data_IF_894585594422
#
_entry.id   IF_894585594422
#
_cell.length_a   1.000
_cell.length_b   1.000
_cell.length_c   1.000
_cell.angle_alpha   90.00
_cell.angle_beta   90.00
_cell.angle_gamma   90.00
#
_symmetry.space_group_name_H-M   'P 1'
#
loop_
_entity.id
_entity.type
_entity.pdbx_description
1 polymer ?
#
# COMPACT_ATOMS: atom_id res chain seq x y z
N UNK A 1 -16.12 -14.31 -4.30
CA UNK A 1 -15.27 -15.11 -5.79
C UNK A 1 -13.44 -14.69 -5.01
N UNK A 2 -13.54 -15.60 -4.80
CA UNK A 2 -11.74 -15.46 -4.07
C UNK A 2 -10.08 -15.66 -5.18
N UNK A 3 -9.63 -14.66 -4.76
CA UNK A 3 -8.66 -14.52 -5.97
C UNK A 3 -7.55 -15.51 -5.69
N UNK A 4 -7.26 -16.55 -6.15
CA UNK A 4 -6.01 -16.86 -6.72
C UNK A 4 -4.64 -16.63 -6.50
N UNK A 5 -3.33 -16.64 -5.74
CA UNK A 5 -2.21 -16.17 -6.34
C UNK A 5 -1.46 -17.80 -6.77
N UNK A 6 -0.97 -16.97 -8.05
CA UNK A 6 0.15 -17.90 -8.61
C UNK A 6 0.90 -19.06 -7.92
N UNK A 7 1.97 -18.06 -7.31
CA UNK A 7 3.32 -18.40 -6.49
C UNK A 7 3.02 -18.62 -5.09
N UNK A 8 1.50 -19.73 -5.01
CA UNK A 8 1.31 -20.07 -3.74
C UNK A 8 1.14 -21.52 -4.01
N UNK A 9 1.21 -22.37 -3.39
CA UNK A 9 1.27 -23.90 -3.84
C UNK A 9 0.17 -24.73 -4.30
N UNK A 10 -0.19 -24.98 -4.91
CA UNK A 10 -1.33 -26.08 -5.84
C UNK A 10 -1.15 -27.01 -4.40
N UNK A 11 -1.84 -27.21 -3.57
CA UNK A 11 -1.66 -28.55 -2.56
C UNK A 11 -2.92 -27.89 -1.60
N UNK A 12 -3.28 -29.58 -0.84
CA UNK A 12 -3.67 -29.25 0.47
C UNK A 12 -3.35 -28.86 1.70
N UNK A 13 -2.30 -28.50 1.72
CA UNK A 13 -1.16 -28.05 2.95
C UNK A 13 -1.91 -26.51 3.22
N UNK A 14 -2.04 -26.05 4.65
CA UNK A 14 -1.83 -24.96 5.24
C UNK A 14 -0.90 -24.17 5.17
N UNK A 15 -1.04 -23.25 4.83
CA UNK A 15 0.14 -22.25 4.65
C UNK A 15 0.04 -21.04 5.65
N UNK A 16 0.53 -20.83 7.04
CA UNK A 16 0.60 -19.63 7.30
C UNK A 16 1.10 -18.16 6.60
N UNK A 17 1.21 -17.28 6.31
CA UNK A 17 2.17 -16.28 6.23
C UNK A 17 2.77 -15.70 7.80
N UNK A 18 4.16 -15.94 7.78
CA UNK A 18 5.01 -15.12 8.87
C UNK A 18 5.43 -13.93 8.26
N UNK A 19 6.24 -13.30 7.84
CA UNK A 19 6.63 -12.48 7.18
C UNK A 19 6.32 -11.79 5.85
N UNK A 20 6.86 -10.52 5.45
CA UNK A 20 6.91 -10.04 4.28
C UNK A 20 8.51 -9.27 4.32
N UNK A 21 10.11 -9.84 3.64
CA UNK A 21 11.35 -9.64 4.47
C UNK A 21 11.86 -8.90 3.20
N UNK A 22 11.72 -9.12 2.50
CA UNK A 22 12.51 -8.38 1.26
C UNK A 22 11.71 -8.02 -0.08
N UNK A 23 12.54 -7.18 -0.90
CA UNK A 23 12.02 -6.84 -1.61
C UNK A 23 13.33 -6.43 -2.66
N UNK A 24 12.94 -7.31 -4.59
CA UNK A 24 14.11 -7.02 -5.08
C UNK A 24 13.37 -6.53 -6.88
N UNK A 25 14.00 -6.37 -7.85
CA UNK A 25 14.20 -6.09 -9.12
C UNK A 25 13.37 -7.31 -9.73
N UNK A 26 12.25 -7.10 -10.19
CA UNK A 26 11.45 -8.14 -11.21
C UNK A 26 12.06 -8.19 -12.53
N UNK A 27 12.93 -8.81 -13.09
CA UNK A 27 13.20 -8.46 -14.37
C UNK A 27 12.45 -9.18 -15.43
N UNK A 28 11.35 -9.91 -15.12
CA UNK A 28 10.24 -10.10 -16.23
C UNK A 28 8.96 -8.79 -16.57
N UNK A 29 9.34 -8.17 -15.31
CA UNK A 29 8.08 -7.12 -15.12
C UNK A 29 8.77 -5.46 -14.42
N UNK A 30 9.35 -4.82 -15.11
CA UNK A 30 10.19 -3.66 -14.32
C UNK A 30 8.95 -2.53 -13.42
N UNK A 31 7.42 -2.84 -13.60
CA UNK A 31 6.57 -2.25 -12.85
C UNK A 31 5.85 -2.94 -11.66
N UNK A 32 6.61 -4.23 -11.92
CA UNK A 32 5.93 -4.70 -10.50
C UNK A 32 7.33 -5.54 -9.77
N UNK A 33 8.10 -4.76 -8.78
CA UNK A 33 8.75 -5.41 -8.22
C UNK A 33 8.69 -6.71 -7.28
N UNK A 34 9.41 -7.80 -7.39
CA UNK A 34 8.90 -8.86 -6.11
C UNK A 34 8.81 -8.81 -4.94
N UNK A 35 8.36 -8.98 -4.09
CA UNK A 35 8.47 -9.46 -2.12
C UNK A 35 8.82 -10.51 -2.06
N UNK A 36 9.49 -10.99 -0.79
CA UNK A 36 9.76 -12.19 -0.83
C UNK A 36 8.90 -12.42 0.70
N UNK A 37 7.42 -13.29 0.47
CA UNK A 37 6.72 -14.02 1.82
C UNK A 37 7.35 -15.12 2.35
N UNK A 38 6.91 -15.27 3.46
CA UNK A 38 7.28 -16.21 3.81
C UNK A 38 6.80 -17.34 4.75
N UNK A 39 6.43 -18.56 4.42
CA UNK A 39 5.17 -19.07 4.90
C UNK A 39 5.83 -20.59 5.78
N UNK A 40 5.06 -20.72 7.10
CA UNK A 40 5.11 -21.99 7.75
C UNK A 40 3.79 -22.66 7.72
N UNK A 41 3.87 -24.04 7.62
CA UNK A 41 2.80 -24.96 7.03
C UNK A 41 2.26 -25.22 8.97
N UNK A 42 0.91 -25.43 8.64
CA UNK A 42 0.31 -25.78 10.16
C UNK A 42 -0.20 -26.91 9.68
N UNK A 43 -0.61 -27.62 10.94
CA UNK A 43 -1.71 -29.17 10.79
C UNK A 43 -3.36 -28.93 10.59
N UNK A 44 -3.78 -27.75 10.97
CA UNK A 44 -5.01 -27.60 10.85
C UNK A 44 -5.20 -26.25 10.85
N UNK A 45 -5.85 -25.59 10.38
CA UNK A 45 -6.76 -24.10 9.76
C UNK A 45 -7.51 -24.01 10.98
N UNK A 46 -7.88 -24.58 12.02
CA UNK A 46 -8.96 -24.83 12.59
C UNK A 46 -8.61 -24.17 14.17
N UNK A 47 -7.21 -24.56 14.10
CA UNK A 47 -6.90 -24.71 15.63
C UNK A 47 -5.69 -23.69 15.63
N UNK A 48 -5.43 -22.99 16.53
CA UNK A 48 -5.24 -21.25 16.44
C UNK A 48 -3.18 -21.58 15.80
N UNK A 49 -3.06 -20.45 14.68
CA UNK A 49 -2.05 -20.96 13.88
C UNK A 49 -0.75 -20.91 14.60
N UNK A 50 -0.41 -19.98 15.62
CA UNK A 50 0.08 -19.33 16.15
C UNK A 50 0.89 -20.51 17.16
N UNK A 51 -0.03 -21.62 17.62
CA UNK A 51 0.62 -22.87 18.63
C UNK A 51 1.70 -23.58 17.94
N UNK A 52 3.10 -24.16 19.35
CA UNK A 52 3.98 -24.64 18.70
C UNK A 52 3.26 -25.89 18.61
N UNK A 53 1.78 -26.51 19.11
CA UNK A 53 1.67 -27.84 18.47
C UNK A 53 0.64 -28.28 17.37
N UNK A 54 0.39 -26.57 16.51
CA UNK A 54 -0.26 -26.93 15.11
C UNK A 54 0.71 -26.98 14.24
N UNK A 55 2.10 -26.90 14.78
CA UNK A 55 3.14 -26.57 13.45
C UNK A 55 3.39 -28.15 12.82
N UNK A 56 4.22 -28.12 11.64
CA UNK A 56 4.95 -29.36 10.94
C UNK A 56 6.29 -29.18 10.64
N UNK A 57 7.23 -27.92 10.97
CA UNK A 57 8.78 -27.38 10.79
C UNK A 57 8.67 -27.71 9.06
N UNK A 58 7.76 -28.08 7.98
CA UNK A 58 7.87 -27.35 7.08
C UNK A 58 7.79 -25.78 6.80
N UNK A 59 8.49 -25.50 5.53
CA UNK A 59 8.73 -24.14 5.58
C UNK A 59 9.17 -23.30 4.40
N UNK A 60 8.36 -22.79 3.95
CA UNK A 60 8.59 -22.10 2.21
C UNK A 60 9.08 -20.68 1.96
N UNK A 61 9.33 -20.40 1.49
CA UNK A 61 9.56 -18.65 0.54
C UNK A 61 9.18 -18.66 -0.68
N UNK A 62 8.28 -17.96 -1.14
CA UNK A 62 8.04 -17.41 -2.42
C UNK A 62 8.41 -16.07 -2.74
N UNK A 63 8.27 -15.53 -4.32
CA UNK A 63 8.71 -14.05 -4.24
C UNK A 63 7.28 -13.82 -5.21
N UNK A 64 6.56 -12.76 -4.71
CA UNK A 64 5.20 -11.83 -5.56
C UNK A 64 5.66 -10.89 -6.29
N UNK A 65 4.80 -10.34 -6.63
CA UNK A 65 4.54 -9.12 -7.70
C UNK A 65 4.20 -8.11 -6.41
N UNK A 66 4.76 -7.11 -6.06
CA UNK A 66 4.44 -6.07 -4.95
C UNK A 66 2.91 -5.96 -5.13
N UNK A 67 2.39 -5.67 -6.20
CA UNK A 67 0.66 -5.83 -6.44
C UNK A 67 -0.33 -6.41 -5.95
N UNK A 68 0.23 -7.15 -5.27
CA UNK A 68 -0.12 -8.70 -4.81
C UNK A 68 -0.45 -8.50 -3.25
N UNK A 69 0.35 -7.74 -2.78
CA UNK A 69 0.39 -7.48 -0.96
C UNK A 69 -0.45 -6.71 -0.99
N UNK A 70 -1.62 -6.23 -1.30
CA UNK A 70 -3.09 -5.64 -0.63
C UNK A 70 -3.87 -6.76 -0.48
N UNK A 71 -3.42 -7.63 -1.03
CA UNK A 71 -4.16 -9.47 -0.29
C UNK A 71 -3.11 -10.11 0.60
N UNK A 72 -1.90 -10.54 0.66
CA UNK A 72 -1.30 -10.76 1.66
C UNK A 72 -1.51 -10.14 3.15
N UNK A 73 -1.85 -11.34 3.81
CA UNK A 73 -1.24 -10.16 5.46
C UNK A 73 -1.29 -11.53 6.11
N UNK A 74 -0.17 -11.25 7.45
CA UNK A 74 0.75 -11.68 8.50
C UNK A 74 -0.56 -12.30 9.61
N UNK A 75 0.15 -13.72 9.30
CA UNK A 75 -1.18 -14.32 9.68
C UNK A 75 -2.02 -15.44 9.36
N UNK A 76 -1.86 -14.47 8.22
CA UNK A 76 -3.30 -15.33 7.17
C UNK A 76 -2.74 -16.65 6.62
N UNK A 77 -4.28 -17.42 6.10
CA UNK A 77 -3.59 -19.22 6.05
C UNK A 77 -4.34 -19.36 4.55
N UNK A 78 -3.39 -19.93 3.87
CA UNK A 78 -3.75 -20.15 2.65
C UNK A 78 -3.76 -21.55 1.99
N UNK A 79 -4.71 -21.92 1.12
CA UNK A 79 -4.24 -23.29 1.10
C UNK A 79 -5.08 -23.54 -0.35
N UNK A 80 -4.19 -24.29 -1.56
CA UNK A 80 -4.80 -24.30 -3.14
C UNK A 80 -4.73 -23.17 -3.60
N UNK A 81 -3.67 -22.18 -3.64
CA UNK A 81 -3.80 -20.90 -4.00
C UNK A 81 -4.04 -19.20 -3.40
N UNK A 82 -5.59 -20.05 -2.50
CA UNK A 82 -6.52 -19.31 -1.81
C UNK A 82 -5.86 -18.54 -0.76
N UNK A 83 -6.47 -17.95 -0.51
CA UNK A 83 -6.67 -17.43 1.26
C UNK A 83 -7.59 -17.81 1.87
N UNK A 84 -7.62 -18.91 2.61
CA UNK A 84 -8.97 -19.30 3.38
C UNK A 84 -8.99 -18.54 4.87
N UNK A 85 -8.36 -18.04 5.04
CA UNK A 85 -8.47 -17.13 6.79
C UNK A 85 -7.50 -16.12 6.94
N UNK A 86 -8.14 -15.19 7.55
CA UNK A 86 -7.64 -14.20 7.91
C UNK A 86 -7.45 -14.06 9.29
N UNK A 87 -6.51 -13.45 9.98
CA UNK A 87 -6.79 -12.81 11.52
C UNK A 87 -7.96 -12.14 11.91
N UNK A 88 -8.92 -12.29 13.06
CA UNK A 88 -10.14 -11.54 12.76
C UNK A 88 -10.56 -11.90 14.27
N UNK A 89 -11.24 -10.88 14.77
CA UNK A 89 -11.45 -11.11 16.17
C UNK A 89 -13.05 -12.09 16.51
N UNK A 90 -13.10 -12.80 15.44
CA UNK A 90 -13.94 -13.99 15.59
C UNK A 90 -13.21 -15.07 16.00
N UNK A 91 -12.08 -15.30 15.76
CA UNK A 91 -11.02 -16.10 15.89
C UNK A 91 -10.34 -16.23 17.73
N UNK A 92 -10.98 -17.25 18.60
CA UNK A 92 -10.37 -16.97 20.05
C UNK A 92 -8.74 -17.37 20.30
N UNK A 93 -8.02 -16.81 19.01
CA UNK A 93 -6.44 -16.77 19.57
C UNK A 93 -6.07 -15.57 19.05
N UNK A 94 -7.27 -14.68 18.83
CA UNK A 94 -6.68 -13.29 18.73
C UNK A 94 -7.46 -12.81 19.40
N UNK A 95 -7.05 -11.05 19.62
CA UNK A 95 -8.07 -10.05 20.15
C UNK A 95 -7.81 -8.83 19.86
N UNK A 96 -8.96 -8.23 19.70
CA UNK A 96 -9.08 -6.61 18.80
C UNK A 96 -8.96 -5.84 20.56
N UNK A 97 -7.81 -4.91 20.50
CA UNK A 97 -7.38 -3.73 21.39
C UNK A 97 -7.22 -2.15 20.67
N UNK A 98 -7.62 -1.60 21.57
CA UNK A 98 -7.27 0.05 21.24
C UNK A 98 -5.89 -0.11 22.40
N UNK A 99 -5.12 1.08 21.37
CA UNK A 99 -3.73 1.15 22.43
C UNK A 99 -3.21 2.95 21.33
N UNK A 100 -2.94 3.81 22.58
CA UNK A 100 -2.34 5.12 22.26
C UNK A 100 -0.95 5.04 22.28
N UNK A 101 -0.64 5.25 21.49
CA UNK A 101 0.92 5.39 21.00
C UNK A 101 1.44 6.75 20.17
N UNK A 102 2.83 7.13 20.72
CA UNK A 102 3.30 7.90 20.03
C UNK A 102 4.47 7.75 18.91
N UNK A 103 4.09 7.76 17.72
CA UNK A 103 5.02 7.34 16.74
C UNK A 103 6.74 8.44 16.46
N UNK A 104 6.69 9.15 17.45
CA UNK A 104 8.11 9.77 17.27
C UNK A 104 8.86 8.74 18.28
N UNK A 105 8.17 8.21 19.25
CA UNK A 105 8.85 6.98 20.71
C UNK A 105 8.50 5.94 20.26
N UNK A 106 8.47 5.85 18.95
CA UNK A 106 8.60 4.48 18.07
C UNK A 106 10.18 3.71 18.52
N UNK A 107 10.56 3.00 18.75
CA UNK A 107 11.95 2.24 18.61
C UNK A 107 11.68 0.79 17.23
N UNK A 108 12.78 1.52 16.24
CA UNK A 108 12.49 0.71 15.01
C UNK A 108 13.86 -0.24 15.03
N UNK A 109 13.40 -1.10 15.21
CA UNK A 109 14.79 -2.49 15.11
C UNK A 109 14.36 -3.68 14.71
N UNK A 110 15.04 -4.48 14.51
CA UNK A 110 14.81 -5.83 13.62
C UNK A 110 14.40 -6.69 14.68
N UNK A 111 14.09 -8.13 14.54
CA UNK A 111 13.54 -9.34 14.71
C UNK A 111 14.28 -9.75 15.79
N UNK A 112 15.66 -10.02 15.26
CA UNK A 112 16.69 -10.51 16.37
C UNK A 112 17.52 -9.65 17.10
N UNK A 113 17.10 -8.57 17.07
CA UNK A 113 17.90 -7.02 17.91
C UNK A 113 17.01 -6.83 18.86
N UNK A 114 17.64 -6.79 20.01
CA UNK A 114 16.94 -6.30 21.56
C UNK A 114 16.63 -4.89 21.46
N UNK A 115 15.74 -4.69 21.98
CA UNK A 115 15.14 -3.39 21.79
C UNK A 115 15.36 -2.85 23.12
N UNK A 116 15.21 -1.89 24.01
CA UNK A 116 15.80 -1.19 25.49
C UNK A 116 14.54 -0.37 25.44
N UNK A 117 13.88 -0.84 26.29
CA UNK A 117 12.72 0.03 26.97
C UNK A 117 12.62 0.36 28.75
N UNK A 118 12.71 1.33 29.11
CA UNK A 118 13.12 1.56 30.65
C UNK A 118 13.95 0.99 31.11
N UNK A 119 15.31 0.83 30.48
CA UNK A 119 16.07 0.35 31.13
C UNK A 119 16.19 -1.32 30.68
N UNK A 120 15.26 -1.76 30.24
CA UNK A 120 15.24 -3.76 30.02
C UNK A 120 15.41 -3.54 28.65
N UNK A 121 16.24 -4.36 28.56
CA UNK A 121 16.49 -5.51 27.12
C UNK A 121 15.68 -6.36 26.82
N UNK A 122 15.34 -6.53 25.74
CA UNK A 122 14.10 -7.52 25.52
C UNK A 122 14.14 -8.09 23.69
N UNK A 123 14.20 -9.31 23.19
CA UNK A 123 13.94 -9.18 21.94
C UNK A 123 12.16 -8.34 21.66
N UNK A 124 11.99 -8.29 20.65
CA UNK A 124 11.09 -7.85 20.18
C UNK A 124 10.37 -8.96 19.75
N UNK A 125 10.29 -9.83 19.45
CA UNK A 125 9.67 -11.22 19.14
C UNK A 125 10.16 -12.48 19.33
N UNK A 126 10.11 -12.87 20.84
CA UNK A 126 11.18 -13.95 20.69
C UNK A 126 10.72 -15.21 20.36
N UNK A 127 11.76 -16.09 20.15
CA UNK A 127 11.58 -17.16 19.24
C UNK A 127 10.64 -17.85 19.67
N UNK A 128 10.59 -18.22 21.04
CA UNK A 128 9.84 -19.54 22.03
C UNK A 128 8.02 -18.88 20.92
N UNK A 129 7.73 -17.97 20.88
CA UNK A 129 6.52 -17.23 20.37
C UNK A 129 6.13 -17.69 18.49
N UNK A 130 7.57 -17.01 18.38
CA UNK A 130 6.86 -17.39 16.79
C UNK A 130 8.34 -18.43 15.73
N UNK A 131 7.94 -19.27 16.03
CA UNK A 131 8.93 -20.94 15.84
C UNK A 131 8.63 -20.95 14.41
N UNK A 132 9.36 -20.01 13.46
CA UNK A 132 8.91 -20.19 11.86
C UNK A 132 10.51 -21.03 11.17
N UNK A 133 10.64 -22.06 12.41
CA UNK A 133 11.52 -23.26 11.62
C UNK A 133 13.06 -22.41 10.69
N UNK A 134 12.71 -22.82 9.80
CA UNK A 134 14.21 -22.77 8.43
C UNK A 134 13.78 -21.32 8.03
N UNK A 135 12.84 -20.41 7.65
CA UNK A 135 12.52 -19.31 7.55
C UNK A 135 12.83 -17.97 8.80
N UNK A 136 13.16 -18.88 10.34
CA UNK A 136 14.30 -17.66 11.30
C UNK A 136 15.27 -16.91 10.43
N UNK A 137 15.98 -18.05 9.36
CA UNK A 137 17.39 -16.73 9.00
C UNK A 137 17.21 -15.97 8.18
N UNK A 138 15.67 -15.79 7.27
CA UNK A 138 15.61 -14.72 6.39
C UNK A 138 14.96 -13.52 7.22
N UNK A 139 13.91 -14.33 8.43
CA UNK A 139 12.96 -13.24 8.98
C UNK A 139 13.82 -11.98 9.95
N UNK A 140 15.21 -12.88 10.35
CA UNK A 140 15.75 -11.96 11.85
C UNK A 140 16.23 -10.78 12.00
N UNK A 141 16.32 -10.42 10.23
CA UNK A 141 16.58 -9.47 9.99
C UNK A 141 15.66 -8.01 9.47
N UNK A 142 14.18 -9.00 9.51
CA UNK A 142 13.37 -7.63 9.05
C UNK A 142 12.91 -7.01 10.14
N UNK A 143 12.26 -6.14 9.54
CA UNK A 143 11.97 -4.55 10.38
C UNK A 143 10.79 -4.97 11.26
N UNK A 144 10.63 -4.44 12.96
CA UNK A 144 10.02 -4.54 13.76
C UNK A 144 9.82 -3.41 14.79
N UNK A 145 8.60 -2.66 14.45
CA UNK A 145 8.77 -1.33 15.52
C UNK A 145 8.04 -1.92 17.08
N UNK A 146 8.83 -1.26 17.81
CA UNK A 146 8.36 -1.42 19.03
C UNK A 146 7.94 0.02 19.96
N UNK A 147 6.64 0.07 19.82
CA UNK A 147 5.53 1.07 20.31
C UNK A 147 5.34 0.92 22.00
N UNK A 148 5.96 2.10 22.56
CA UNK A 148 5.16 2.06 24.25
C UNK A 148 3.79 2.78 24.09
N UNK A 149 3.46 2.05 24.56
CA UNK A 149 1.33 2.33 24.45
C UNK A 149 1.81 3.29 25.91
N UNK A 150 0.79 4.40 25.81
CA UNK A 150 0.79 5.92 26.93
C UNK A 150 -0.16 5.28 27.80
N UNK A 151 -1.12 4.56 27.56
CA UNK A 151 -2.44 3.84 28.28
C UNK A 151 -2.28 2.42 28.58
N UNK A 152 -1.27 1.71 28.93
CA UNK A 152 -0.96 0.23 28.92
C UNK A 152 0.53 0.30 29.61
N UNK A 153 0.20 -1.02 30.73
CA UNK A 153 1.59 -1.36 31.07
C UNK A 153 2.07 -2.76 29.79
N UNK A 154 2.17 -2.45 28.78
CA UNK A 154 2.43 -3.44 27.86
C UNK A 154 2.92 -2.59 26.49
N UNK A 155 3.74 -3.44 25.76
CA UNK A 155 4.25 -2.72 24.73
C UNK A 155 3.46 -3.14 23.26
N UNK A 156 3.40 -2.25 22.17
CA UNK A 156 3.11 -2.51 20.54
C UNK A 156 4.46 -3.34 20.01
N UNK A 157 4.07 -4.33 19.30
CA UNK A 157 5.11 -4.86 18.44
C UNK A 157 4.42 -5.06 17.26
N UNK A 158 4.99 -4.29 16.35
CA UNK A 158 4.54 -4.10 15.10
C UNK A 158 5.32 -4.42 13.61
N UNK A 159 5.03 -5.59 13.30
CA UNK A 159 5.88 -5.95 12.32
C UNK A 159 6.57 -4.86 11.08
N UNK A 160 7.02 -4.67 10.46
CA UNK A 160 7.36 -3.50 9.48
C UNK A 160 6.16 -3.95 8.22
N UNK A 161 5.66 -5.13 7.80
CA UNK A 161 4.89 -5.59 6.68
C UNK A 161 3.43 -4.96 7.23
N UNK A 162 3.14 -5.01 8.23
CA UNK A 162 1.75 -4.90 8.94
C UNK A 162 1.62 -3.29 8.66
N UNK A 163 2.74 -2.63 8.68
CA UNK A 163 2.63 -0.89 8.75
C UNK A 163 2.28 -0.91 7.06
N UNK A 164 3.22 -1.74 6.49
CA UNK A 164 3.16 -1.65 4.61
C UNK A 164 1.73 -1.93 4.31
N UNK A 165 1.67 -2.64 4.63
CA UNK A 165 -0.20 -3.21 4.25
C UNK A 165 -1.04 -2.57 4.28
N UNK A 166 -0.93 -1.49 5.82
CA UNK A 166 -1.87 -0.75 6.16
C UNK A 166 -1.74 0.22 5.52
N UNK A 167 -1.18 1.00 5.12
CA UNK A 167 -0.82 2.63 5.14
C UNK A 167 -0.30 2.44 3.54
N UNK A 168 0.36 1.59 2.82
CA UNK A 168 1.02 1.84 1.65
C UNK A 168 0.72 0.46 0.05
N UNK A 169 0.20 -0.41 0.97
CA UNK A 169 -0.73 -1.12 -0.51
C UNK A 169 -2.23 -0.88 -0.32
N UNK A 170 -3.17 -0.11 -0.30
CA UNK A 170 -3.92 0.14 -0.45
C UNK A 170 -5.22 -0.80 -1.17
N UNK A 171 -4.28 -0.74 -3.00
CA UNK A 171 -4.65 -1.09 -3.74
C UNK A 171 -3.38 -1.74 -4.48
N UNK A 172 -3.70 -2.35 -5.47
CA UNK A 172 -2.30 -3.06 -6.28
C UNK A 172 -1.79 -1.79 -7.30
N UNK A 173 -2.32 -1.05 -7.67
CA UNK A 173 -1.70 0.59 -8.38
C UNK A 173 -0.95 0.98 -6.91
N UNK A 174 -1.39 1.44 -6.31
CA UNK A 174 -0.95 1.87 -5.18
C UNK A 174 0.63 1.06 -4.77
N UNK A 175 0.59 -0.01 -4.41
CA UNK A 175 1.69 -1.05 -4.21
C UNK A 175 2.50 -0.62 -5.25
N UNK A 176 2.30 -0.87 -6.16
CA UNK A 176 3.02 -0.82 -7.80
C UNK A 176 3.99 0.53 -7.59
N UNK A 177 2.77 1.34 -7.62
CA UNK A 177 3.55 2.76 -7.15
C UNK A 177 4.63 3.57 -6.34
N UNK A 178 4.17 2.78 -4.96
CA UNK A 178 5.20 3.03 -4.00
C UNK A 178 6.21 2.23 -4.28
N UNK A 179 6.13 1.23 -4.78
CA UNK A 179 7.59 0.46 -4.80
C UNK A 179 8.39 0.74 -5.88
N UNK A 180 7.61 1.10 -6.89
CA UNK A 180 8.91 1.72 -8.26
C UNK A 180 8.98 3.32 -8.00
N UNK A 181 8.08 3.74 -7.04
CA UNK A 181 8.82 5.54 -6.54
C UNK A 181 7.95 6.38 -7.68
N UNK A 182 7.09 5.95 -8.12
CA UNK A 182 6.48 6.57 -9.47
C UNK A 182 4.82 6.40 -9.16
N UNK A 183 4.48 7.50 -7.90
CA UNK A 183 3.16 7.86 -7.45
C UNK A 183 2.85 8.59 -8.61
N UNK A 184 3.41 9.60 -9.08
CA UNK A 184 3.45 10.44 -10.00
C UNK A 184 2.35 10.01 -11.76
N UNK A 185 2.81 8.75 -11.83
CA UNK A 185 2.46 8.22 -12.67
C UNK A 185 0.28 8.27 -12.45
N UNK A 186 0.19 8.09 -11.32
CA UNK A 186 -1.32 8.57 -11.02
C UNK A 186 -2.05 9.87 -10.58
N UNK A 187 -1.20 10.76 -10.57
CA UNK A 187 -1.89 12.13 -10.88
C UNK A 187 -0.59 12.82 -11.98
N UNK A 188 -1.69 13.85 -12.16
CA UNK A 188 -0.85 14.79 -12.73
C UNK A 188 -0.38 16.10 -12.38
N UNK A 189 1.00 15.66 -11.83
CA UNK A 189 1.83 16.05 -10.72
C UNK A 189 2.03 17.50 -10.45
N UNK A 190 2.35 18.08 -12.01
CA UNK A 190 2.23 19.75 -11.98
C UNK A 190 1.01 20.69 -11.98
N UNK A 191 0.00 20.02 -11.86
CA UNK A 191 -0.96 20.24 -11.67
C UNK A 191 -2.03 20.10 -10.32
N UNK A 192 -1.71 19.39 -9.67
CA UNK A 192 -1.88 18.95 -8.62
C UNK A 192 -0.76 19.50 -7.01
N UNK A 193 -1.74 20.01 -6.01
CA UNK A 193 -0.89 20.84 -5.29
C UNK A 193 -1.52 21.19 -4.06
N UNK A 194 -0.68 20.95 -3.20
CA UNK A 194 -1.18 21.66 -1.58
C UNK A 194 -1.87 22.81 -1.78
N UNK A 195 -2.68 23.45 -1.31
CA UNK A 195 -3.61 24.70 -1.55
C UNK A 195 -3.09 25.58 -0.30
N UNK A 196 -3.12 26.48 -0.20
CA UNK A 196 -2.11 27.60 0.79
C UNK A 196 -3.38 27.28 2.30
N UNK A 197 -4.47 27.32 2.54
CA UNK A 197 -5.10 26.65 3.21
C UNK A 197 -5.00 24.83 3.95
N UNK A 198 -3.77 24.60 3.35
CA UNK A 198 -3.70 23.17 3.79
C UNK A 198 -4.33 21.85 3.14
N UNK A 199 -5.31 22.30 2.11
CA UNK A 199 -6.22 21.39 1.35
C UNK A 199 -5.33 20.90 0.42
N UNK A 200 -5.84 19.85 -0.36
CA UNK A 200 -5.03 19.03 -1.11
C UNK A 200 -5.99 18.96 -2.54
N UNK A 201 -5.38 19.82 -3.80
CA UNK A 201 -6.09 19.76 -5.30
C UNK A 201 -5.17 18.16 -5.85
N UNK A 202 -5.66 17.55 -6.80
CA UNK A 202 -5.96 16.16 -7.28
C UNK A 202 -6.11 16.43 -8.39
N UNK A 203 -5.33 16.11 -9.71
CA UNK A 203 -5.18 16.25 -10.89
C UNK A 203 -5.37 14.65 -11.34
N UNK A 204 -6.09 14.02 -10.83
CA UNK A 204 -6.09 12.28 -11.18
C UNK A 204 -5.81 11.74 -12.97
N UNK A 205 -5.13 10.70 -12.90
CA UNK A 205 -5.00 10.20 -14.23
C UNK A 205 -5.76 9.22 -14.71
N UNK A 206 -6.59 8.67 -15.70
CA UNK A 206 -7.32 7.92 -16.49
C UNK A 206 -7.41 6.55 -15.30
N UNK A 207 -6.38 5.68 -15.42
CA UNK A 207 -5.93 4.86 -14.45
C UNK A 207 -6.48 4.62 -13.19
N UNK A 208 -6.20 5.93 -12.67
CA UNK A 208 -5.93 6.01 -10.94
C UNK A 208 -7.78 5.71 -10.43
N UNK A 209 -7.52 4.83 -9.65
CA UNK A 209 -9.22 4.30 -8.63
C UNK A 209 -9.47 6.28 -7.98
N UNK A 210 -10.98 6.61 -8.20
CA UNK A 210 -11.32 7.18 -7.06
C UNK A 210 -10.92 7.22 -5.27
N UNK A 211 -10.86 5.36 -5.09
CA UNK A 211 -10.62 5.04 -3.74
C UNK A 211 -9.52 5.36 -3.27
N UNK A 212 -8.87 5.80 -3.74
CA UNK A 212 -7.11 5.67 -3.96
C UNK A 212 -6.88 7.15 -3.80
N UNK A 213 -7.53 8.45 -4.21
CA UNK A 213 -7.44 9.83 -3.79
C UNK A 213 -6.91 9.86 -2.09
N UNK A 214 -7.79 9.56 -1.62
CA UNK A 214 -7.15 9.44 0.51
C UNK A 214 -5.41 9.55 0.23
N UNK A 215 -5.22 8.32 -0.43
CA UNK A 215 -3.46 7.81 -0.42
C UNK A 215 -2.57 9.29 -0.95
N UNK A 216 -3.36 9.61 -1.81
CA UNK A 216 -2.64 10.57 -2.83
C UNK A 216 -2.51 11.80 -2.53
N UNK A 217 -3.82 12.42 -1.93
CA UNK A 217 -3.64 13.28 -1.55
C UNK A 217 -2.83 13.61 0.28
N UNK A 218 -2.47 11.99 0.61
CA UNK A 218 -1.50 12.66 1.93
C UNK A 218 -0.46 12.37 1.84
N UNK A 219 0.23 11.59 0.31
CA UNK A 219 1.36 11.44 -0.06
C UNK A 219 1.44 12.88 -0.16
N UNK A 220 0.87 13.56 -0.83
CA UNK A 220 1.28 14.81 -1.71
C UNK A 220 1.25 15.94 -0.18
N UNK A 221 0.74 16.06 0.52
CA UNK A 221 0.69 16.63 1.70
C UNK A 221 1.32 16.25 2.86
N UNK A 222 1.76 15.05 2.97
CA UNK A 222 2.95 14.91 4.28
C UNK A 222 3.93 14.21 3.78
N UNK A 223 5.13 15.57 4.12
CA UNK A 223 6.59 15.16 4.00
C UNK A 223 7.14 13.99 4.83
N UNK A 224 6.11 13.40 5.74
CA UNK A 224 6.99 12.51 6.31
C UNK A 224 6.66 11.07 5.86
N UNK A 225 5.31 11.11 5.28
CA UNK A 225 4.89 9.57 4.20
C UNK A 225 5.68 9.73 2.96
N UNK A 226 6.12 10.98 2.25
CA UNK A 226 7.36 10.95 1.18
C UNK A 226 8.40 10.71 1.41
N UNK A 227 8.66 11.13 2.64
CA UNK A 227 10.23 10.33 3.04
C UNK A 227 10.36 9.41 2.99
N UNK A 228 9.09 8.52 3.86
CA UNK A 228 9.48 7.17 4.02
C UNK A 228 9.80 6.30 2.46
N UNK A 229 8.31 6.60 1.79
CA UNK A 229 8.50 6.24 0.27
C UNK A 229 9.69 6.44 -0.06
N UNK A 230 10.22 7.61 -0.70
CA UNK A 230 11.29 7.67 -0.72
C UNK A 230 12.85 7.28 -0.85
N UNK A 231 12.63 7.22 1.16
CA UNK A 231 14.10 6.37 1.50
C UNK A 231 13.92 4.76 1.50
N UNK A 232 12.96 4.13 1.36
CA UNK A 232 12.44 2.78 0.56
C UNK A 232 12.95 2.56 -0.48
N UNK A 233 12.33 3.50 -1.15
CA UNK A 233 13.11 3.32 -3.09
C UNK A 233 14.57 3.63 -2.86
N UNK A 234 15.01 4.39 -2.52
CA UNK A 234 16.80 5.10 -2.58
C UNK A 234 17.30 3.88 -2.08
N UNK A 235 16.60 2.74 -1.21
CA UNK A 235 17.49 1.48 -0.53
C UNK A 235 17.88 0.71 -1.55
N UNK A 236 16.13 0.32 -2.13
CA UNK A 236 16.29 -0.80 -3.24
C UNK A 236 17.28 -0.34 -4.64
N UNK A 237 17.14 0.56 -4.90
CA UNK A 237 17.64 1.59 -6.31
C UNK A 237 19.35 1.14 -5.70
N UNK A 238 20.01 1.46 -4.38
CA UNK A 238 20.97 1.33 -4.32
C UNK A 238 21.60 -0.13 -4.01
N UNK A 239 20.87 -1.10 -3.55
CA UNK A 239 21.36 -2.36 -3.54
C UNK A 239 20.89 -2.89 -5.05
N UNK A 240 20.00 -2.85 -6.37
CA UNK A 240 19.97 -3.32 -7.21
C UNK A 240 21.75 -2.38 -8.25
N UNK A 241 21.88 -1.24 -7.96
CA UNK A 241 22.87 -0.93 -8.32
C UNK A 241 24.17 -1.52 -7.47
N UNK A 242 24.52 -1.73 -6.32
CA UNK A 242 25.63 -2.46 -5.53
C UNK A 242 25.69 -4.27 -6.04
N UNK A 243 24.38 -4.43 -6.39
CA UNK A 243 24.49 -6.11 -6.99
C UNK A 243 24.50 -5.97 -8.30
N UNK A 244 24.41 -4.56 -8.87
CA UNK A 244 24.77 -5.22 -11.07
C UNK A 244 25.58 -5.87 -11.25
N UNK A 245 25.90 -7.14 -11.83
CA UNK A 245 27.34 -7.74 -12.45
C UNK A 245 27.12 -8.54 -11.34
N UNK A 246 26.86 -9.01 -10.57
CA UNK A 246 27.57 -10.29 -9.80
C UNK A 246 26.53 -11.31 -10.00
N UNK A 247 27.22 -12.05 -10.57
CA UNK A 247 26.13 -13.10 -10.37
C UNK A 247 26.06 -14.70 -9.00
N UNK A 248 25.80 -13.76 -8.50
CA UNK A 248 25.92 -13.77 -6.74
C UNK A 248 24.66 -14.24 -6.32
N UNK A 249 24.44 -15.12 -5.14
CA UNK A 249 23.19 -15.24 -4.46
C UNK A 249 23.05 -13.92 -3.64
N UNK A 250 23.81 -12.63 -3.56
CA UNK A 250 23.49 -11.43 -3.50
C UNK A 250 22.14 -10.84 -4.29
N UNK A 251 22.45 -11.30 -5.53
CA UNK A 251 21.13 -10.24 -6.35
C UNK A 251 20.05 -11.44 -5.93
N UNK A 252 19.95 -12.56 -5.77
CA UNK A 252 18.93 -13.09 -5.36
C UNK A 252 17.80 -13.31 -4.28
N UNK A 253 18.99 -12.30 -3.10
CA UNK A 253 18.51 -12.30 -1.76
C UNK A 253 17.49 -10.92 -1.68
N UNK A 254 17.58 -9.54 -2.41
CA UNK A 254 17.12 -8.46 -2.52
C UNK A 254 17.34 -7.55 -1.13
N UNK A 255 16.32 -6.57 -0.94
CA UNK A 255 16.74 -5.83 -0.19
C UNK A 255 15.95 -5.73 1.14
N UNK A 256 16.41 -5.59 2.52
CA UNK A 256 14.97 -5.61 3.60
C UNK A 256 14.22 -4.85 3.48
N UNK A 257 12.62 -4.87 3.60
CA UNK A 257 11.74 -4.37 3.76
C UNK A 257 11.83 -3.43 5.15
N UNK A 258 11.72 -2.28 4.37
CA UNK A 258 12.11 -0.96 6.07
C UNK A 258 11.12 0.68 5.50
N UNK A 259 9.93 0.36 6.38
CA UNK A 259 8.71 1.68 5.64
C UNK A 259 8.41 1.77 7.49
N UNK A 260 8.46 2.86 7.89
CA UNK A 260 7.81 3.71 8.61
C UNK A 260 6.24 4.57 9.00
N UNK A 261 5.57 4.32 9.92
CA UNK A 261 4.22 5.02 9.77
C UNK A 261 4.21 6.64 8.84
N UNK A 262 3.27 6.57 8.21
CA UNK A 262 3.10 7.88 7.37
C UNK A 262 2.86 9.66 7.94
N UNK A 263 3.12 9.40 9.58
CA UNK A 263 2.96 10.54 10.54
C UNK A 263 3.78 10.41 11.66
N UNK A 264 4.01 11.67 12.34
CA UNK A 264 4.41 11.98 13.41
C UNK A 264 3.27 12.21 14.69
N UNK A 265 3.86 11.94 15.60
CA UNK A 265 2.97 12.13 17.24
C UNK A 265 2.09 10.90 17.39
N UNK A 266 0.77 11.74 18.41
CA UNK A 266 -0.19 10.66 18.89
C UNK A 266 -0.87 10.00 18.04
N UNK A 267 -1.39 8.89 18.21
CA UNK A 267 -2.46 8.21 17.67
C UNK A 267 -2.80 7.18 18.75
N UNK A 268 -4.32 6.41 18.62
CA UNK A 268 -4.78 5.29 18.71
C UNK A 268 -4.85 4.66 17.53
N UNK A 269 -4.18 3.32 18.02
CA UNK A 269 -4.71 1.89 17.00
C UNK A 269 -5.21 1.43 17.51
N UNK A 270 -6.59 0.88 16.98
CA UNK A 270 -7.30 -0.30 16.80
C UNK A 270 -6.79 -1.55 16.20
N UNK A 271 -6.38 -2.68 16.79
CA UNK A 271 -5.28 -3.70 16.10
C UNK A 271 -6.06 -5.15 16.49
N UNK A 272 -6.31 -6.02 15.71
CA UNK A 272 -6.14 -7.25 15.78
C UNK A 272 -4.58 -8.10 16.14
N UNK A 273 -4.17 -8.59 17.27
CA UNK A 273 -3.13 -9.34 17.41
C UNK A 273 -3.06 -10.82 18.87
N UNK A 274 -1.96 -10.72 19.01
CA UNK A 274 -2.00 -11.82 20.26
C UNK A 274 -0.52 -11.45 21.10
N UNK A 275 -1.11 -11.57 22.80
CA UNK A 275 -0.23 -10.88 23.71
C UNK A 275 1.02 -12.20 23.88
N UNK A 276 2.01 -11.57 24.06
CA UNK A 276 3.20 -12.67 24.09
C UNK A 276 4.31 -12.08 25.41
N UNK A 277 4.79 -12.85 25.74
CA UNK A 277 5.80 -12.83 27.19
C UNK A 277 7.28 -12.26 26.52
N UNK A 278 7.91 -11.14 26.25
CA UNK A 278 8.73 -10.37 25.67
C UNK A 278 9.87 -10.79 26.82
N UNK A 279 9.93 -10.77 27.97
CA UNK A 279 10.73 -10.96 29.38
C UNK A 279 9.72 -11.46 30.38
N UNK A 280 10.55 -12.10 30.83
CA UNK A 280 10.01 -12.73 32.24
C UNK A 280 10.39 -11.60 33.39
N UNK A 281 9.60 -11.77 34.90
CA UNK A 281 9.77 -11.40 35.73
C UNK A 281 10.98 -11.47 36.38
N UNK A 282 11.61 -10.45 37.31
CA UNK A 282 13.28 -11.00 37.80
C UNK A 282 13.02 -10.60 39.53
N UNK A 283 12.46 -11.98 40.57
CA UNK A 283 12.58 -11.24 41.80
C UNK A 283 13.79 -10.80 42.33
N UNK A 284 14.87 -10.80 41.90
CA UNK A 284 15.86 -10.42 42.28
C UNK A 284 16.26 -8.87 41.83
N UNK A 285 15.40 -8.42 40.63
CA UNK A 285 15.67 -7.22 40.18
C UNK A 285 14.25 -6.57 40.20
N UNK A 286 13.46 -6.84 41.08
CA UNK A 286 11.89 -6.70 41.33
C UNK A 286 11.14 -6.23 40.29
N UNK A 287 11.36 -7.22 38.96
CA UNK A 287 10.22 -6.78 37.92
C UNK A 287 9.53 -7.73 37.66
N UNK A 288 8.38 -7.17 37.05
CA UNK A 288 7.16 -7.81 36.73
C UNK A 288 7.70 -8.03 35.29
N UNK A 289 6.77 -9.42 34.85
CA UNK A 289 6.75 -9.83 33.94
C UNK A 289 6.30 -8.86 32.40
N UNK A 290 7.27 -8.78 31.34
CA UNK A 290 6.91 -7.88 30.48
C UNK A 290 6.27 -8.32 29.05
N UNK A 291 5.01 -7.99 29.04
CA UNK A 291 3.90 -8.44 27.82
C UNK A 291 4.11 -7.13 26.91
N UNK A 292 4.36 -8.31 25.65
CA UNK A 292 3.77 -7.26 24.20
C UNK A 292 2.65 -7.46 23.68
N UNK A 293 1.94 -6.66 23.30
CA UNK A 293 0.72 -7.36 21.70
C UNK A 293 1.79 -6.83 20.29
N UNK A 294 1.68 -8.31 20.42
CA UNK A 294 1.70 -8.13 18.52
C UNK A 294 1.10 -8.33 17.64
N UNK A 295 0.70 -7.07 16.69
CA UNK A 295 0.01 -6.50 15.76
C UNK A 295 0.21 -7.68 14.83
N UNK A 296 -1.00 -8.68 14.32
CA UNK A 296 -1.37 -9.39 13.29
C UNK A 296 -1.60 -8.54 12.38
N UNK A 297 -3.13 -7.00 12.26
CA UNK A 297 -3.56 -6.29 11.68
C UNK A 297 -3.96 -4.89 12.36
N UNK A 298 -3.83 -3.89 11.70
CA UNK A 298 -3.93 -2.41 11.90
C UNK A 298 -5.63 -2.43 11.51
N UNK A 299 -6.70 -2.39 11.99
CA UNK A 299 -8.26 -1.90 11.45
C UNK A 299 -8.71 -0.59 12.02
N UNK A 300 -7.91 -0.16 12.67
CA UNK A 300 -7.95 1.37 12.77
C UNK A 300 -7.39 2.69 12.92
N UNK A 301 -6.88 3.67 13.15
CA UNK A 301 -5.84 4.40 13.15
C UNK A 301 -6.77 5.73 13.47
N UNK A 302 -6.55 6.74 14.43
CA UNK A 302 -7.53 7.46 14.81
C UNK A 302 -6.72 8.30 14.29
N UNK A 303 -5.08 8.87 13.90
CA UNK A 303 -3.81 10.15 13.30
C UNK A 303 -5.18 10.81 12.42
N UNK A 304 -5.35 12.10 12.69
CA UNK A 304 -5.95 13.22 11.42
C UNK A 304 -5.13 13.20 10.41
N UNK A 305 -5.57 13.09 9.05
CA UNK A 305 -4.90 13.48 7.84
C UNK A 305 -4.78 14.52 7.76
N UNK A 306 -3.69 15.55 6.93
CA UNK A 306 -2.97 16.92 6.71
C UNK A 306 -3.72 18.08 6.38
N UNK A 307 -4.85 17.68 5.77
CA UNK A 307 -5.75 18.55 5.11
C UNK A 307 -7.48 18.07 5.41
N UNK A 308 -8.59 18.84 5.40
CA UNK A 308 -9.78 18.94 5.54
C UNK A 308 -10.98 18.24 4.51
N UNK A 309 -9.93 19.13 2.99
CA UNK A 309 -10.74 18.88 2.17
C UNK A 309 -10.28 18.18 0.91
N UNK A 310 -10.28 17.44 -0.03
CA UNK A 310 -9.63 16.71 -1.25
C UNK A 310 -10.65 17.27 -2.57
N UNK A 311 -10.08 18.76 -3.47
CA UNK A 311 -10.20 19.15 -4.40
C UNK A 311 -9.90 17.90 -5.84
N UNK A 312 -10.35 17.32 -6.37
CA UNK A 312 -10.19 16.26 -7.37
C UNK A 312 -10.79 16.51 -9.01
N UNK A 313 -9.80 16.85 -9.90
CA UNK A 313 -10.56 16.66 -11.41
C UNK A 313 -9.99 15.22 -11.66
N UNK A 314 -10.29 14.79 -12.95
CA UNK A 314 -9.71 13.97 -13.69
C UNK A 314 -9.29 14.59 -15.02
N UNK A 315 -7.64 14.13 -15.00
CA UNK A 315 -7.12 14.84 -16.76
C UNK A 315 -7.99 13.76 -18.13
N UNK A 316 -8.27 14.73 -18.50
CA UNK A 316 -9.46 13.90 -19.60
C UNK A 316 -10.84 13.32 -19.42
N UNK A 317 -11.49 14.12 -18.23
CA UNK A 317 -12.90 14.05 -17.85
C UNK A 317 -14.01 13.88 -19.54
N UNK A 318 -14.10 13.12 -20.10
CA UNK A 318 -15.12 13.51 -21.55
C UNK A 318 -16.24 13.77 -20.57
N UNK A 319 -17.19 13.43 -19.55
CA UNK A 319 -18.42 13.91 -19.41
C UNK A 319 -19.01 15.15 -19.45
N UNK A 320 -18.78 16.05 -20.87
CA UNK A 320 -19.31 17.01 -20.83
C UNK A 320 -21.12 16.89 -20.53
N UNK A 321 -21.80 16.47 -20.05
CA UNK A 321 -23.34 16.22 -19.32
C UNK A 321 -23.35 17.20 -18.58
N UNK A 322 -24.11 18.41 -18.54
CA UNK A 322 -24.87 19.39 -17.38
C UNK A 322 -26.19 18.48 -16.88
N UNK A 323 -25.92 17.95 -15.67
CA UNK A 323 -26.58 17.86 -14.89
C UNK A 323 -26.05 15.80 -14.27
N UNK A 324 -24.37 15.62 -14.69
CA UNK A 324 -24.22 14.50 -14.25
C UNK A 324 -23.79 14.44 -12.19
N UNK A 325 -24.37 12.83 -12.05
CA UNK A 325 -24.24 13.38 -10.37
C UNK A 325 -22.33 13.33 -10.12
N UNK A 326 -22.70 14.15 -9.34
CA UNK A 326 -21.16 14.86 -8.72
C UNK A 326 -20.45 13.29 -8.12
N UNK A 327 -21.39 12.59 -7.24
CA UNK A 327 -20.91 11.33 -6.91
C UNK A 327 -20.70 10.06 -7.34
N UNK A 328 -21.01 10.20 -8.79
CA UNK A 328 -20.69 9.08 -9.94
C UNK A 328 -19.07 8.99 -9.99
N UNK A 329 -18.59 7.53 -10.39
CA UNK A 329 -17.37 7.68 -10.94
C UNK A 329 -17.33 8.19 -12.08
N UNK A 330 -16.73 8.88 -13.31
CA UNK A 330 -16.36 9.43 -14.27
C UNK A 330 -16.16 8.35 -15.33
N UNK A 331 -15.70 7.50 -14.94
CA UNK A 331 -15.98 5.41 -15.15
C UNK A 331 -16.29 4.92 -14.55
N UNK A 332 -16.96 4.54 -14.78
CA UNK A 332 -17.57 2.63 -14.20
C UNK A 332 -16.45 1.77 -15.58
N UNK A 333 -16.21 1.87 -14.63
CA UNK A 333 -14.70 0.59 -14.66
C UNK A 333 -15.53 -0.73 -15.26
N UNK A 334 -15.32 -1.39 -17.32
CA UNK A 334 -16.31 -1.95 -17.59
C UNK A 334 -16.70 -3.25 -16.60
N UNK A 335 -17.63 -3.46 -16.27
CA UNK A 335 -18.59 -3.99 -15.81
C UNK A 335 -19.25 -4.82 -16.91
N UNK A 336 -18.43 -6.18 -16.98
CA UNK A 336 -18.83 -6.42 -18.56
C UNK A 336 -20.29 -7.12 -18.53
N UNK A 337 -20.95 -6.79 -19.09
CA UNK A 337 -22.20 -6.95 -19.43
C UNK A 337 -22.56 -8.24 -19.70
N UNK A 338 -23.39 -8.63 -19.16
CA UNK A 338 -24.14 -10.08 -18.93
C UNK A 338 -24.08 -10.83 -20.43
N UNK A 339 -23.52 -11.58 -20.48
CA UNK A 339 -24.65 -13.16 -21.43
C UNK A 339 -24.94 -14.32 -20.33
N UNK A 340 -26.43 -13.99 -19.96
CA UNK A 340 -26.79 -14.87 -19.39
C UNK A 340 -26.73 -16.58 -19.50
N UNK A 341 -25.93 -17.14 -19.06
CA UNK A 341 -25.77 -18.45 -18.88
C UNK A 341 -26.06 -18.87 -17.64
N UNK A 342 -26.62 -20.14 -17.34
CA UNK A 342 -27.38 -20.47 -16.04
C UNK A 342 -25.84 -21.05 -15.23
N UNK A 343 -26.84 -20.56 -13.67
CA UNK A 343 -25.40 -20.98 -12.88
C UNK A 343 -25.16 -22.32 -12.49
N UNK A 344 -24.47 -22.80 -13.25
CA UNK A 344 -23.45 -23.57 -12.61
C UNK A 344 -22.17 -23.92 -11.55
N UNK A 345 -22.08 -23.97 -10.20
CA UNK A 345 -21.47 -23.76 -9.57
C UNK A 345 -20.55 -24.60 -9.44
N UNK A 346 -19.41 -24.18 -10.73
CA UNK A 346 -17.92 -24.18 -10.83
C UNK A 346 -17.06 -23.62 -10.15
N UNK A 347 -16.06 -24.00 -9.07
CA UNK A 347 -15.12 -23.48 -8.15
C UNK A 347 -14.13 -23.28 -8.95
N UNK A 348 -13.52 -23.90 -10.38
CA UNK A 348 -12.66 -23.35 -11.22
C UNK A 348 -12.41 -22.20 -11.63
N UNK A 349 -13.47 -21.40 -11.94
CA UNK A 349 -13.68 -19.85 -12.23
C UNK A 349 -12.65 -18.49 -11.28
N UNK A 350 -12.66 -18.72 -10.65
CA UNK A 350 -11.91 -17.81 -9.72
C UNK A 350 -10.33 -17.57 -10.15
N UNK A 351 -10.60 -16.04 -10.34
CA UNK A 351 -9.25 -15.51 -10.74
C UNK A 351 -8.05 -15.50 -10.41
N UNK A 352 -6.83 -15.80 -11.23
CA UNK A 352 -5.84 -16.04 -10.96
C UNK A 352 -4.59 -15.14 -11.38
N UNK A 353 -3.93 -14.26 -10.29
CA UNK A 353 -2.87 -13.59 -10.41
C UNK A 353 -1.06 -14.04 -10.07
N UNK A 354 -0.36 -13.71 -11.03
CA UNK A 354 0.93 -14.12 -10.93
C UNK A 354 1.75 -12.88 -11.55
N UNK A 355 3.02 -12.52 -11.05
CA UNK A 355 4.20 -11.78 -11.16
C UNK A 355 4.74 -11.93 -12.37
N UNK A 356 4.73 -12.56 -13.44
CA UNK A 356 5.35 -13.08 -14.54
C UNK A 356 4.77 -11.71 -15.83
N UNK A 357 3.53 -11.37 -15.79
CA UNK A 357 3.01 -10.51 -16.90
C UNK A 357 2.63 -9.30 -16.11
N UNK A 358 2.83 -8.14 -16.93
CA UNK A 358 1.76 -6.96 -17.17
C UNK A 358 0.92 -7.19 -16.96
N UNK A 359 -0.06 -6.03 -16.03
CA UNK A 359 -1.72 -5.98 -15.62
C UNK A 359 -2.28 -5.33 -16.22
N UNK A 360 -1.62 -5.02 -17.71
CA UNK A 360 -2.47 -3.84 -18.67
C UNK A 360 -3.67 -4.60 -19.17
N UNK A 361 -3.66 -6.36 -19.04
CA UNK A 361 -4.07 -7.45 -19.93
C UNK A 361 -5.64 -7.69 -19.04
N UNK A 362 -5.62 -7.48 -17.61
CA UNK A 362 -6.64 -8.24 -16.28
C UNK A 362 -7.63 -7.29 -16.34
N UNK A 363 -8.41 -8.10 -15.83
CA UNK A 363 -9.67 -7.69 -15.49
C UNK A 363 -9.64 -7.03 -14.36
N UNK A 364 -10.38 -5.83 -13.74
CA UNK A 364 -10.17 -5.07 -12.17
C UNK A 364 -10.95 -5.70 -11.64
N UNK A 365 -10.64 -6.33 -10.35
CA UNK A 365 -10.94 -7.05 -9.54
C UNK A 365 -11.52 -6.13 -8.77
N UNK A 366 -12.94 -5.66 -8.07
CA UNK A 366 -13.06 -4.92 -6.87
C UNK A 366 -12.95 -5.59 -5.97
N UNK A 367 -12.70 -5.52 -4.99
CA UNK A 367 -12.50 -6.49 -3.50
C UNK A 367 -12.59 -5.61 -2.13
N UNK A 368 -13.73 -5.61 -1.63
CA UNK A 368 -13.98 -5.05 -0.63
C UNK A 368 -13.13 -4.73 0.37
N UNK A 369 -12.56 -4.05 0.86
CA UNK A 369 -11.68 -3.83 1.98
C UNK A 369 -12.91 -3.99 3.21
N UNK A 370 -12.09 -4.36 4.52
CA UNK A 370 -12.87 -3.79 5.49
C UNK A 370 -12.70 -2.93 5.87
N UNK A 371 -14.14 -1.96 6.31
CA UNK A 371 -14.25 -0.88 6.84
C UNK A 371 -13.41 0.06 6.58
N UNK A 372 -13.88 1.47 6.91
CA UNK A 372 -12.82 2.43 7.17
C UNK A 372 -12.05 2.36 8.27
N UNK A 373 -10.94 2.13 7.94
CA UNK A 373 -9.40 1.61 8.48
C UNK A 373 -8.89 3.25 9.01
N UNK A 374 -9.38 4.52 8.61
CA UNK A 374 -9.17 5.60 9.23
C UNK A 374 -10.52 6.35 9.19
N UNK A 375 -10.98 6.30 10.79
CA UNK A 375 -12.05 7.35 11.15
C UNK A 375 -12.45 8.83 10.38
N UNK A 376 -10.82 9.24 10.70
CA UNK A 376 -11.16 10.85 10.01
C UNK A 376 -11.32 11.07 8.55
N UNK A 377 -11.52 9.84 7.72
CA UNK A 377 -11.71 10.20 6.30
C UNK A 377 -13.41 10.19 6.38
N UNK A 378 -14.35 10.25 7.28
CA UNK A 378 -15.51 9.86 7.53
C UNK A 378 -15.73 12.11 7.21
N UNK A 379 -14.45 12.35 8.12
CA UNK A 379 -14.99 14.13 8.46
C UNK A 379 -14.51 15.04 6.92
N UNK A 380 -13.51 14.32 5.82
CA UNK A 380 -13.08 14.78 4.67
C UNK A 380 -13.92 14.87 3.91
N UNK A 381 -13.85 16.39 3.10
CA UNK A 381 -15.02 16.87 2.13
C UNK A 381 -14.08 16.35 0.88
N UNK A 382 -14.80 15.62 -0.21
CA UNK A 382 -14.27 15.32 -1.40
C UNK A 382 -14.67 16.31 -2.54
N UNK A 383 -14.42 17.03 -2.77
CA UNK A 383 -15.18 17.97 -4.09
C UNK A 383 -14.88 17.77 -5.43
N UNK A 384 -15.46 17.40 -5.98
CA UNK A 384 -15.41 17.14 -7.17
C UNK A 384 -15.31 18.50 -8.01
N UNK A 385 -13.67 18.96 -8.54
CA UNK A 385 -14.25 20.07 -9.15
C UNK A 385 -14.24 20.23 -10.74
N UNK A 386 -15.52 20.43 -11.64
CA UNK A 386 -15.67 20.52 -12.74
C UNK A 386 -14.94 21.48 -13.60
N UNK A 387 -14.41 20.72 -14.73
CA UNK A 387 -13.60 21.70 -15.70
C UNK A 387 -14.39 22.65 -15.98
N UNK A 388 -14.36 24.30 -15.71
CA UNK A 388 -14.88 24.86 -16.30
C UNK A 388 -14.10 25.60 -17.61
N UNK A 389 -14.52 25.00 -18.48
CA UNK A 389 -13.82 24.93 -20.02
C UNK A 389 -12.88 25.95 -20.58
N UNK A 390 -11.68 26.36 -20.14
CA UNK A 390 -10.84 27.30 -20.70
C UNK A 390 -11.00 27.71 -22.23
N UNK A 391 -12.57 27.96 -22.69
CA UNK A 391 -13.12 28.79 -23.58
C UNK A 391 -12.10 29.78 -23.65
N UNK A 392 -12.29 30.00 -22.70
CA UNK A 392 -11.18 32.01 -22.63
C UNK A 392 -10.31 32.39 -22.87
N UNK A 393 -9.38 31.37 -22.71
CA UNK A 393 -8.24 31.51 -23.38
C UNK A 393 -8.02 31.11 -24.55
N UNK A 394 -8.45 29.84 -24.92
CA UNK A 394 -8.16 29.47 -26.33
C UNK A 394 -8.76 30.40 -26.82
N UNK A 395 -10.45 30.68 -27.26
CA UNK A 395 -10.70 31.60 -28.24
C UNK A 395 -9.78 32.71 -28.29
N UNK A 396 -9.49 33.65 -27.06
CA UNK A 396 -8.86 34.34 -26.95
C UNK A 396 -7.11 34.23 -27.87
N UNK A 397 -6.59 33.17 -27.52
CA UNK A 397 -5.39 33.05 -28.44
C UNK A 397 -5.87 32.78 -29.84
N UNK A 398 -7.34 31.98 -29.86
CA UNK A 398 -7.45 32.08 -31.55
C UNK A 398 -8.03 33.20 -32.34
N UNK A 399 -8.98 34.40 -31.88
CA UNK A 399 -9.11 35.37 -31.97
C UNK A 399 -8.13 36.38 -32.36
N UNK A 400 -6.98 36.11 -31.11
CA UNK A 400 -5.70 37.07 -31.45
C UNK A 400 -4.54 36.42 -33.16
N UNK A 401 -4.23 34.90 -32.66
CA UNK A 401 -4.13 34.73 -34.27
C UNK A 401 -5.47 35.00 -35.80
N UNK A 402 -6.72 35.01 -35.51
CA UNK A 402 -7.29 35.05 -36.74
C UNK A 402 -7.17 36.89 -37.22
N UNK A 403 -7.13 37.87 -35.77
CA UNK A 403 -6.97 39.18 -36.21
C UNK A 403 -5.37 39.12 -37.04
N UNK A 404 -4.21 39.09 -36.32
CA UNK A 404 -3.12 38.51 -37.47
C UNK A 404 -2.56 38.22 -38.66
N UNK A 405 -3.69 36.77 -39.06
CA UNK A 405 -3.78 36.65 -40.33
C UNK A 405 -4.43 37.93 -41.40
N UNK A 406 -5.47 38.30 -40.67
CA UNK A 406 -6.32 39.25 -41.54
C UNK A 406 -5.29 40.49 -41.53
N UNK A 407 -4.60 40.96 -40.35
CA UNK A 407 -3.36 42.12 -40.44
C UNK A 407 -2.30 41.92 -41.71
N UNK A 408 -2.02 40.34 -41.81
CA UNK A 408 -0.79 40.28 -42.90
C UNK A 408 -1.04 40.10 -44.37
N UNK A 409 -2.97 39.51 -44.74
CA UNK A 409 -3.40 39.96 -45.93
C UNK A 409 -3.48 40.79 -46.21
N UNK A 410 -3.73 42.18 -45.50
CA UNK A 410 -4.26 43.42 -45.70
C UNK A 410 -3.04 44.39 -46.09
N UNK A 411 -2.01 43.50 -45.40
CA UNK A 411 -0.32 44.32 -45.78
C UNK A 411 0.11 43.86 -47.35
N UNK A 412 0.17 42.42 -47.01
CA UNK A 412 0.70 41.95 -48.40
C UNK A 412 -0.65 42.66 -49.66
N UNK A 413 -1.80 42.63 -49.39
CA UNK A 413 -2.34 43.31 -50.44
C UNK A 413 -2.05 44.70 -50.65
N UNK A 414 -1.77 45.27 -49.56
CA UNK A 414 -1.51 47.38 -50.01
C UNK A 414 0.03 46.96 -50.74
N UNK A 415 0.75 45.79 -50.24
CA UNK A 415 2.15 45.63 -50.72
C UNK A 415 2.35 45.52 -52.28
N UNK A 416 1.27 44.80 -53.03
CA UNK A 416 1.25 44.29 -54.59
C UNK A 416 0.52 45.80 -54.99
N UNK A 417 -0.60 46.23 -54.18
CA UNK A 417 -0.90 47.52 -55.01
C UNK A 417 -0.09 48.17 -55.05
N UNK A 418 1.32 48.34 -54.12
CA UNK A 418 2.31 49.59 -54.49
C UNK A 418 3.01 49.32 -55.59
N UNK A 419 3.36 47.82 -55.58
CA UNK A 419 4.08 47.41 -56.78
C UNK A 419 3.53 47.42 -57.89
N UNK A 420 2.40 47.33 -57.97
CA UNK A 420 1.95 47.71 -59.35
C UNK A 420 1.44 49.36 -59.81
N UNK A 421 1.95 50.31 -58.82
CA UNK A 421 1.65 51.53 -59.27
C UNK A 421 3.25 51.76 -59.61
N UNK A 422 4.24 51.11 -59.22
CA UNK A 422 5.40 51.55 -59.50
C UNK A 422 6.56 50.97 -60.74
N UNK A 423 5.03 50.15 -61.22
CA UNK A 423 5.65 49.40 -62.84
C UNK A 423 4.92 50.31 -63.62
#
# INVERSE_FOLDING_TARGET
MALKIKEFPKNSNFWRVDAVTRIKKNHNVDSEPLAQVLCSEIKDSSIDPFLSSNRTSNTFSLWVGVGQLAKIRFGSIWQDKKCIQIPSNDKPYVSEKSFTINTDKIIRTRWNQTATLNDRNFYPIPFKVLNVGKNFDLIKHTMVYVAPCEDASTVLIIPSFVVLSSYYCSSSKIARAVFSNNIDSLIVDHESEVLDDGNVKLVLRKNCDDDDRHFLARWKASHVMGNEITNMFKRIQSHNINTAGLNTSAQTEGTILDIGFPFKGNTTLTVTGKFILLDEANETLKTKNLWGFLVLAINECSHPYPYKEIHYERHNDNDQVEGADPTKPAWNGVSGGGGSTEDEDDDDNDPEVGSDDETNSRPTINIVLPGTKFPDLNNIEMIKIKKTTQTSQSDKKRKVMNHLKIISMVLVSQLAKIHLQIL
#
